data_IF_671509055242
#
_entry.id   IF_671509055242
#
_cell.length_a   1.000
_cell.length_b   1.000
_cell.length_c   1.000
_cell.angle_alpha   90.00
_cell.angle_beta   90.00
_cell.angle_gamma   90.00
#
_symmetry.space_group_name_H-M   'P 1'
#
loop_
_entity.id
_entity.type
_entity.pdbx_description
1 polymer ?
#
# COMPACT_ATOMS: atom_id res chain seq x y z
N UNK A 1 -42.77 64.72 -7.72
CA UNK A 1 -41.79 64.97 -6.95
C UNK A 1 -40.79 63.52 -6.78
N UNK A 2 -39.88 63.00 -7.00
CA UNK A 2 -38.89 63.26 -8.41
C UNK A 2 -39.08 62.28 -8.89
N UNK A 3 -38.66 62.68 -10.80
CA UNK A 3 -37.99 62.13 -11.45
C UNK A 3 -36.56 61.77 -11.20
N UNK A 4 -35.99 60.25 -12.01
CA UNK A 4 -35.67 60.37 -13.14
C UNK A 4 -35.33 58.70 -13.64
N UNK A 5 -35.57 58.27 -15.02
CA UNK A 5 -34.35 58.19 -16.05
C UNK A 5 -33.58 56.89 -15.89
N UNK A 6 -34.32 55.62 -16.55
CA UNK A 6 -34.14 54.95 -17.88
C UNK A 6 -32.97 54.71 -18.92
N UNK A 7 -33.16 53.32 -18.99
CA UNK A 7 -32.22 52.53 -20.37
C UNK A 7 -31.32 51.41 -20.36
N UNK A 8 -31.82 50.03 -20.62
CA UNK A 8 -32.30 49.67 -21.56
C UNK A 8 -30.78 48.46 -22.20
N UNK A 9 -31.35 47.90 -22.78
CA UNK A 9 -30.55 46.97 -24.09
C UNK A 9 -29.21 45.98 -23.91
N UNK A 10 -29.48 44.77 -24.19
CA UNK A 10 -28.17 43.91 -24.13
C UNK A 10 -28.62 42.52 -24.13
N UNK A 11 -29.49 42.18 -25.29
CA UNK A 11 -29.36 40.38 -25.59
C UNK A 11 -28.67 40.05 -26.26
N UNK A 12 -28.50 38.80 -25.35
CA UNK A 12 -26.78 38.57 -25.96
C UNK A 12 -26.91 36.91 -25.60
N UNK A 13 -27.27 36.00 -26.80
CA UNK A 13 -27.33 34.36 -26.32
C UNK A 13 -26.04 34.29 -27.27
N UNK A 14 -24.96 33.59 -26.78
CA UNK A 14 -24.50 32.37 -27.70
C UNK A 14 -24.23 31.00 -27.23
N UNK A 15 -24.74 30.48 -27.83
CA UNK A 15 -23.90 29.06 -28.17
C UNK A 15 -22.86 28.70 -28.81
N UNK A 16 -21.92 27.93 -28.26
CA UNK A 16 -21.22 26.73 -29.04
C UNK A 16 -19.87 26.16 -28.40
N UNK A 17 -19.96 24.52 -27.94
CA UNK A 17 -19.03 23.60 -28.32
C UNK A 17 -17.75 23.98 -27.41
N UNK A 18 -17.26 22.83 -26.93
CA UNK A 18 -15.66 22.43 -26.62
C UNK A 18 -15.20 22.50 -25.58
N UNK A 19 -14.52 21.15 -25.28
CA UNK A 19 -13.99 21.20 -23.98
C UNK A 19 -13.95 20.46 -22.84
N UNK A 20 -14.31 19.58 -22.75
CA UNK A 20 -14.33 18.49 -20.98
C UNK A 20 -12.91 19.00 -20.59
N UNK A 21 -12.44 19.57 -19.73
CA UNK A 21 -11.20 19.75 -19.37
C UNK A 21 -11.22 18.86 -18.37
N UNK A 22 -10.98 16.98 -18.50
CA UNK A 22 -10.94 16.83 -17.47
C UNK A 22 -9.36 17.25 -16.50
N UNK A 23 -9.74 18.15 -15.55
CA UNK A 23 -8.73 18.69 -14.04
C UNK A 23 -8.65 16.92 -13.59
N UNK A 24 -7.59 16.14 -14.29
CA UNK A 24 -6.96 15.43 -13.23
C UNK A 24 -6.58 15.61 -11.83
N UNK A 25 -7.29 15.75 -10.99
CA UNK A 25 -7.15 15.86 -9.83
C UNK A 25 -5.74 15.32 -9.07
N UNK A 26 -4.41 15.88 -9.32
CA UNK A 26 -3.28 15.14 -8.84
C UNK A 26 -3.39 15.00 -7.19
N UNK A 27 -4.04 14.08 -6.95
CA UNK A 27 -4.35 13.40 -5.94
C UNK A 27 -2.99 13.50 -5.62
N UNK A 28 -2.18 14.34 -4.41
CA UNK A 28 -0.48 14.15 -3.90
C UNK A 28 -0.67 12.46 -3.71
N UNK A 29 0.07 11.83 -3.99
CA UNK A 29 0.31 10.21 -3.29
C UNK A 29 0.56 9.97 -2.50
N UNK A 30 -0.02 9.70 -1.40
CA UNK A 30 0.01 9.57 -0.49
C UNK A 30 2.12 9.54 0.34
N UNK A 31 2.33 10.86 0.91
CA UNK A 31 3.68 10.54 0.79
C UNK A 31 3.56 9.68 2.66
N UNK A 32 4.50 8.59 2.42
CA UNK A 32 4.04 7.89 3.31
C UNK A 32 4.29 8.60 4.72
N UNK A 33 3.19 8.15 5.39
CA UNK A 33 2.91 8.95 6.74
C UNK A 33 4.24 7.88 7.74
N UNK A 34 5.28 8.26 8.28
CA UNK A 34 6.08 8.22 8.79
C UNK A 34 5.30 7.23 9.92
N UNK A 35 5.93 5.95 10.29
CA UNK A 35 5.43 5.06 10.75
C UNK A 35 5.97 5.72 12.29
N UNK A 36 5.70 7.00 12.83
CA UNK A 36 6.16 8.26 13.95
C UNK A 36 6.37 7.43 14.86
N UNK A 37 6.22 6.28 15.46
CA UNK A 37 6.67 5.45 16.58
C UNK A 37 7.95 3.99 16.36
N UNK A 38 7.43 3.86 14.87
CA UNK A 38 8.21 3.02 14.92
C UNK A 38 9.84 3.07 14.61
N UNK A 39 10.51 3.21 15.67
CA UNK A 39 12.04 3.06 15.70
C UNK A 39 12.53 1.91 15.13
N UNK A 40 12.96 1.35 14.04
CA UNK A 40 13.34 0.07 13.75
C UNK A 40 14.52 -0.57 14.95
N UNK A 41 14.11 -1.70 15.58
CA UNK A 41 14.74 -2.19 16.79
C UNK A 41 16.31 -2.46 15.74
N UNK A 42 17.16 -2.27 16.75
CA UNK A 42 19.06 -2.73 15.84
C UNK A 42 18.41 -4.34 15.64
N UNK A 43 19.08 -4.67 14.94
CA UNK A 43 19.09 -6.67 14.40
C UNK A 43 19.51 -6.88 13.33
N UNK A 44 19.68 -8.22 13.04
CA UNK A 44 20.15 -8.53 11.40
C UNK A 44 19.08 -8.80 10.87
N UNK A 45 18.20 -7.95 10.31
CA UNK A 45 16.92 -8.21 10.08
C UNK A 45 17.11 -9.00 8.50
N UNK A 46 18.06 -9.20 7.35
CA UNK A 46 18.14 -9.89 6.23
C UNK A 46 18.84 -10.85 6.68
N UNK A 47 19.51 -11.51 7.56
CA UNK A 47 19.98 -12.96 7.95
C UNK A 47 18.89 -14.05 7.27
N UNK A 48 19.45 -15.19 7.08
CA UNK A 48 18.71 -16.08 6.46
C UNK A 48 18.22 -17.04 7.47
N UNK A 49 16.66 -16.81 7.42
CA UNK A 49 15.56 -17.75 8.62
C UNK A 49 14.93 -18.70 7.71
N UNK A 50 14.10 -19.90 9.07
CA UNK A 50 13.87 -20.98 9.16
C UNK A 50 12.02 -20.53 9.53
N UNK A 51 11.05 -20.65 8.47
CA UNK A 51 9.79 -21.11 8.84
C UNK A 51 8.81 -22.30 8.38
N UNK A 52 8.76 -23.09 9.74
CA UNK A 52 7.74 -24.17 9.35
C UNK A 52 9.04 -25.38 8.55
N UNK A 53 10.04 -25.14 8.65
CA UNK A 53 11.33 -25.97 7.79
C UNK A 53 11.75 -25.58 6.79
N UNK A 54 10.97 -24.84 6.38
CA UNK A 54 11.23 -24.27 5.16
C UNK A 54 12.21 -22.46 5.21
N UNK A 55 13.64 -22.79 4.85
CA UNK A 55 14.87 -21.85 4.80
C UNK A 55 14.28 -20.85 3.62
N UNK A 56 14.36 -20.01 3.83
CA UNK A 56 14.28 -18.28 3.14
C UNK A 56 15.90 -17.62 3.23
N UNK A 57 15.47 -16.96 2.36
CA UNK A 57 17.29 -15.99 1.83
C UNK A 57 16.55 -14.01 1.60
N UNK A 58 16.63 -13.96 2.44
CA UNK A 58 16.54 -12.15 1.82
C UNK A 58 17.57 -12.22 1.12
N UNK A 59 16.71 -11.04 0.16
CA UNK A 59 17.80 -10.39 -1.11
C UNK A 59 18.59 -9.60 -0.50
N UNK A 60 20.02 -9.26 -1.36
CA UNK A 60 20.55 -7.89 -0.61
C UNK A 60 20.49 -6.58 -1.27
N UNK A 61 20.52 -5.93 -0.62
CA UNK A 61 20.16 -4.36 -0.53
C UNK A 61 19.72 -3.88 -2.44
N UNK A 62 21.46 -4.13 -3.17
CA UNK A 62 21.76 -4.20 -3.90
C UNK A 62 21.01 -4.92 -5.54
N UNK A 63 20.41 -6.27 -4.77
CA UNK A 63 19.55 -6.50 -5.72
C UNK A 63 18.20 -6.24 -5.58
N UNK A 64 17.73 -5.36 -4.54
CA UNK A 64 16.35 -4.84 -4.17
C UNK A 64 16.07 -4.19 -5.30
N UNK A 65 17.08 -2.80 -5.40
CA UNK A 65 17.19 -1.96 -6.76
C UNK A 65 16.67 -2.35 -8.09
N UNK A 66 15.56 -1.29 -8.36
CA UNK A 66 15.01 -1.91 -9.41
C UNK A 66 13.55 -3.21 -9.52
N UNK A 67 13.66 -3.68 -8.43
CA UNK A 67 12.72 -4.75 -7.99
C UNK A 67 11.10 -4.43 -8.59
N UNK A 68 11.03 -4.92 -9.40
CA UNK A 68 9.48 -5.01 -9.92
C UNK A 68 9.12 -6.24 -9.91
N UNK A 69 7.69 -7.05 -9.20
CA UNK A 69 6.99 -8.02 -9.40
C UNK A 69 5.29 -7.71 -9.29
N UNK A 70 4.79 -8.28 -9.97
CA UNK A 70 3.27 -8.80 -10.16
C UNK A 70 3.00 -10.32 -9.34
N UNK A 71 1.51 -10.11 -8.44
CA UNK A 71 1.57 -11.15 -7.46
C UNK A 71 0.20 -10.98 -6.67
N UNK A 72 -0.28 -12.12 -6.26
CA UNK A 72 -1.31 -11.97 -4.86
C UNK A 72 -1.27 -11.32 -4.14
N UNK A 73 -1.57 -10.10 -3.40
CA UNK A 73 -1.72 -9.52 -2.44
C UNK A 73 -2.77 -10.16 -1.43
N UNK A 74 -3.10 -10.39 -0.36
CA UNK A 74 -4.02 -10.55 1.00
C UNK A 74 -3.24 -9.26 1.85
N UNK A 75 -4.11 -9.34 3.02
CA UNK A 75 -3.96 -8.31 3.84
C UNK A 75 -4.22 -8.96 5.72
N UNK A 76 -3.63 -8.19 6.35
CA UNK A 76 -3.71 -8.91 8.05
C UNK A 76 -3.44 -7.44 9.18
N UNK A 77 -5.03 -7.81 9.65
CA UNK A 77 -5.52 -6.72 10.31
C UNK A 77 -5.98 -7.19 12.07
N UNK A 78 -6.98 -6.70 12.50
CA UNK A 78 -7.17 -6.77 13.67
C UNK A 78 -7.05 -8.48 14.57
N UNK A 79 -7.28 -9.03 13.58
CA UNK A 79 -7.06 -10.84 13.77
C UNK A 79 -5.75 -10.93 14.26
N UNK A 80 -4.10 -10.60 13.69
CA UNK A 80 -3.06 -10.30 14.08
C UNK A 80 -2.88 -9.70 15.05
N UNK A 81 -3.29 -8.22 15.20
CA UNK A 81 -2.87 -7.16 15.98
C UNK A 81 -3.59 -8.23 17.72
N UNK A 82 -4.79 -8.76 17.66
CA UNK A 82 -5.52 -9.37 18.94
C UNK A 82 -4.64 -10.43 19.70
N UNK A 83 -3.87 -11.09 18.57
CA UNK A 83 -3.18 -12.44 18.90
C UNK A 83 -1.80 -12.07 19.55
N UNK A 84 -2.03 -12.95 21.16
CA UNK A 84 -0.70 -13.22 22.35
C UNK A 84 0.12 -13.47 21.16
N UNK A 85 1.53 -12.67 20.97
CA UNK A 85 2.82 -13.10 20.00
C UNK A 85 2.90 -12.61 18.76
N UNK A 86 1.61 -11.93 18.43
CA UNK A 86 1.27 -11.88 16.57
C UNK A 86 1.51 -10.38 16.22
N UNK A 87 1.41 -9.64 17.23
CA UNK A 87 1.44 -8.02 17.26
C UNK A 87 2.96 -7.53 16.96
N UNK A 88 4.06 -8.25 16.60
CA UNK A 88 5.28 -8.02 16.83
C UNK A 88 5.68 -8.21 15.26
N UNK A 89 6.59 -7.67 14.61
CA UNK A 89 7.11 -7.54 13.13
C UNK A 89 8.30 -8.35 13.34
N UNK A 90 9.29 -8.79 11.82
CA UNK A 90 10.15 -9.75 12.09
C UNK A 90 11.17 -8.34 12.41
N UNK A 91 11.10 -7.08 12.46
CA UNK A 91 12.14 -6.12 12.61
C UNK A 91 11.57 -5.69 14.31
N UNK A 92 10.97 -6.42 15.03
CA UNK A 92 10.92 -6.48 16.50
C UNK A 92 9.88 -5.10 16.80
N UNK A 93 9.43 -4.39 15.56
CA UNK A 93 8.66 -3.00 16.16
C UNK A 93 6.82 -3.97 16.36
N UNK A 94 6.13 -3.06 16.78
CA UNK A 94 4.86 -3.56 17.11
C UNK A 94 3.85 -3.39 15.88
N UNK A 95 3.19 -4.40 15.26
CA UNK A 95 2.17 -4.42 14.48
C UNK A 95 0.82 -3.52 14.45
N UNK A 96 0.62 -2.40 13.60
CA UNK A 96 -0.66 -2.08 14.16
C UNK A 96 -1.86 -1.91 12.46
N UNK A 97 -3.15 -2.30 12.86
CA UNK A 97 -3.30 -2.50 11.17
C UNK A 97 -3.85 -1.48 10.73
N UNK A 98 -3.78 -0.43 11.71
CA UNK A 98 -4.26 1.20 10.88
C UNK A 98 -2.90 1.42 10.09
N UNK A 99 -1.26 1.34 10.04
CA UNK A 99 0.02 1.80 9.89
C UNK A 99 0.17 1.22 8.22
N UNK A 100 0.80 1.96 7.69
CA UNK A 100 0.91 1.89 5.91
C UNK A 100 2.01 0.50 6.26
N UNK A 101 1.60 -0.91 6.54
CA UNK A 101 2.87 -1.48 6.57
C UNK A 101 2.77 -2.57 5.54
N UNK A 102 3.58 -3.64 5.16
CA UNK A 102 3.58 -4.80 4.73
C UNK A 102 4.31 -6.11 5.22
N UNK A 103 4.01 -6.99 4.73
CA UNK A 103 4.87 -8.26 4.74
C UNK A 103 5.47 -8.89 3.74
N UNK A 104 6.93 -9.06 3.50
CA UNK A 104 7.48 -9.70 2.13
C UNK A 104 8.86 -10.48 2.58
N UNK A 105 8.79 -11.60 1.67
CA UNK A 105 9.77 -13.32 1.86
C UNK A 105 10.86 -12.40 2.23
N UNK A 106 11.19 -11.93 0.74
CA UNK A 106 12.50 -11.65 0.51
C UNK A 106 12.93 -10.47 0.38
N UNK A 107 12.42 -9.33 0.30
CA UNK A 107 12.68 -8.18 0.34
C UNK A 107 13.48 -7.70 1.57
N UNK A 108 14.79 -7.10 1.36
CA UNK A 108 15.13 -6.59 2.53
C UNK A 108 14.39 -5.73 3.50
N UNK A 109 14.68 -5.61 4.74
CA UNK A 109 14.28 -4.81 5.97
C UNK A 109 15.20 -3.88 6.69
N UNK A 110 14.34 -2.51 6.29
CA UNK A 110 12.78 -2.20 6.31
C UNK A 110 13.35 -1.62 4.48
N UNK A 111 12.02 -1.71 3.57
CA UNK A 111 12.01 -1.63 2.31
C UNK A 111 10.39 -0.68 2.04
N UNK A 112 10.92 0.24 1.24
CA UNK A 112 9.86 1.09 0.69
C UNK A 112 9.09 0.55 -0.17
N UNK A 113 8.27 0.09 -0.54
CA UNK A 113 7.55 -0.09 -2.22
C UNK A 113 6.32 0.61 -2.27
N UNK A 114 6.06 0.75 -3.66
CA UNK A 114 5.01 1.53 -4.47
C UNK A 114 4.29 -0.15 -4.63
N UNK A 115 2.83 -0.14 -4.36
CA UNK A 115 2.05 -1.25 -4.55
C UNK A 115 0.62 -0.50 -5.51
N UNK A 116 0.51 -1.21 -6.94
CA UNK A 116 -0.26 -0.68 -7.48
C UNK A 116 -1.46 -1.92 -7.62
N UNK A 117 -2.76 -1.45 -7.07
CA UNK A 117 -3.64 -2.84 -7.75
C UNK A 117 -3.74 -2.87 -8.76
N UNK A 118 -3.60 -4.15 -9.88
CA UNK A 118 -4.05 -3.62 -11.15
C UNK A 118 -5.65 -4.23 -11.18
N UNK A 119 -6.29 -4.39 -10.32
CA UNK A 119 -8.12 -4.32 -10.93
C UNK A 119 -8.52 -2.99 -10.74
N UNK A 120 -7.92 -2.03 -10.33
CA UNK A 120 -8.63 -0.89 -9.75
C UNK A 120 -7.75 0.46 -10.02
N UNK A 121 -6.10 0.16 -10.57
CA UNK A 121 -5.34 1.09 -11.36
C UNK A 121 -5.32 1.96 -9.88
N UNK A 122 -5.27 1.69 -8.75
CA UNK A 122 -5.36 2.49 -7.07
C UNK A 122 -3.65 2.17 -6.88
N UNK A 123 -2.63 2.55 -6.75
CA UNK A 123 -1.35 2.53 -5.98
C UNK A 123 -1.74 3.33 -4.64
N UNK A 124 -0.31 2.76 -3.64
CA UNK A 124 0.35 3.36 -2.46
C UNK A 124 1.85 2.91 -2.25
N UNK A 125 2.31 3.64 -1.60
CA UNK A 125 3.16 3.73 -1.44
C UNK A 125 3.54 3.01 0.44
N UNK A 126 4.42 1.95 0.66
CA UNK A 126 4.16 1.13 2.01
C UNK A 126 5.65 0.59 2.21
N UNK A 127 5.88 0.33 3.96
CA UNK A 127 6.96 0.16 4.29
C UNK A 127 6.77 -1.36 4.59
N UNK A 128 7.84 -2.04 4.38
CA UNK A 128 8.17 -3.37 4.04
C UNK A 128 8.40 -3.28 5.76
N UNK A 129 8.29 -4.31 6.35
CA UNK A 129 9.13 -4.30 7.50
C UNK A 129 8.58 -5.65 8.57
N UNK A 130 8.18 -6.46 7.79
CA UNK A 130 7.52 -7.66 8.07
C UNK A 130 8.34 -8.92 7.04
N UNK A 131 8.19 -10.46 7.97
CA UNK A 131 8.19 -11.76 6.54
C UNK A 131 7.04 -11.96 6.61
N UNK A 132 6.69 -12.50 5.67
CA UNK A 132 6.23 -13.58 5.11
C UNK A 132 5.28 -12.87 3.63
N UNK A 133 4.00 -13.15 3.01
CA UNK A 133 3.22 -14.36 3.56
C UNK A 133 4.28 -15.92 3.33
N UNK A 134 3.75 -16.50 4.24
CA UNK A 134 4.03 -17.82 4.75
C UNK A 134 2.69 -19.47 4.29
N UNK A 135 3.06 -20.30 3.83
CA UNK A 135 1.87 -21.51 3.86
C UNK A 135 1.24 -21.61 4.78
N UNK A 136 -0.16 -21.28 5.46
CA UNK A 136 -0.84 -21.85 6.29
C UNK A 136 -1.67 -23.23 6.44
N UNK A 137 -1.76 -23.97 7.41
CA UNK A 137 -2.19 -25.23 7.19
C UNK A 137 -3.49 -25.34 7.01
N UNK A 138 -4.82 -24.57 6.76
CA UNK A 138 -5.97 -24.09 6.32
C UNK A 138 -5.96 -23.78 5.03
N UNK A 139 -5.07 -23.21 4.56
CA UNK A 139 -4.90 -22.99 2.97
C UNK A 139 -3.36 -22.67 2.55
N UNK A 140 -2.75 -24.04 2.05
CA UNK A 140 -1.68 -24.00 1.93
C UNK A 140 -1.22 -22.82 0.74
N UNK A 141 -1.91 -22.91 -0.58
CA UNK A 141 -1.62 -21.63 -1.75
C UNK A 141 -1.42 -20.24 -1.26
N UNK A 142 -1.83 -19.98 0.04
CA UNK A 142 -1.45 -18.74 0.53
C UNK A 142 0.39 -17.86 0.56
N UNK A 143 1.20 -19.17 0.43
CA UNK A 143 2.17 -19.00 0.34
C UNK A 143 2.93 -18.69 -1.03
N UNK A 144 1.91 -18.85 -1.99
CA UNK A 144 2.23 -18.19 -3.72
C UNK A 144 1.89 -16.68 -3.34
N UNK A 145 1.56 -15.92 -2.68
CA UNK A 145 1.03 -14.62 -2.45
C UNK A 145 2.15 -13.79 -2.42
N UNK A 146 2.44 -12.92 -2.86
CA UNK A 146 3.90 -11.72 -3.60
C UNK A 146 3.89 -11.00 -1.84
N UNK A 147 2.61 -10.79 -1.67
CA UNK A 147 2.83 -9.62 -0.33
C UNK A 147 1.50 -9.19 0.30
N UNK A 148 1.52 -9.25 1.55
CA UNK A 148 0.47 -9.68 2.74
C UNK A 148 0.47 -7.60 3.47
N UNK A 149 -0.25 -7.61 3.42
CA UNK A 149 -0.07 -5.66 3.46
C UNK A 149 -1.34 -5.34 5.10
N UNK A 150 -1.06 -4.93 5.74
CA UNK A 150 -1.92 -4.02 6.04
C UNK A 150 -3.59 -3.59 5.92
N UNK A 151 -4.22 -3.87 6.75
CA UNK A 151 -5.99 -3.36 7.07
C UNK A 151 -5.84 -2.11 6.22
N UNK A 152 -5.37 -0.97 6.76
CA UNK A 152 -5.06 0.04 6.17
C UNK A 152 -5.13 0.43 4.62
N UNK A 153 -3.34 -0.63 4.49
CA UNK A 153 -3.41 -0.30 3.22
C UNK A 153 -4.43 -1.17 1.94
N UNK A 154 -4.80 -2.47 2.79
CA UNK A 154 -5.69 -2.65 1.90
C UNK A 154 -7.23 -1.97 1.55
N UNK A 155 -7.36 -1.34 2.74
CA UNK A 155 -8.67 -0.55 2.24
C UNK A 155 -8.60 0.91 1.69
N UNK A 156 -7.38 0.87 1.80
CA UNK A 156 -6.90 2.59 0.78
C UNK A 156 -6.73 1.51 -0.87
N UNK A 157 -5.92 0.55 -1.22
CA UNK A 157 -6.11 -0.45 -2.35
C UNK A 157 -7.26 -0.75 -3.11
N UNK A 158 -8.13 -0.40 -1.91
CA UNK A 158 -9.39 -0.97 -2.54
C UNK A 158 -9.54 -2.77 -2.60
N UNK A 159 -9.48 -3.34 -2.05
CA UNK A 159 -9.46 -4.76 -1.86
C UNK A 159 -9.69 -5.53 -0.20
N UNK A 160 -9.55 -4.79 0.51
CA UNK A 160 -10.00 -5.03 1.89
C UNK A 160 -11.24 -6.35 1.76
N UNK A 161 -12.31 -5.59 0.98
CA UNK A 161 -13.34 -6.47 1.25
C UNK A 161 -13.42 -7.46 0.74
N UNK A 162 -12.98 -7.18 -0.94
CA UNK A 162 -12.36 -9.11 -1.05
C UNK A 162 -11.42 -9.81 -0.88
N UNK A 163 -10.66 -9.11 0.10
CA UNK A 163 -9.50 -10.54 0.62
C UNK A 163 -8.66 -10.30 0.07
N UNK A 164 -8.31 -10.55 -1.77
CA UNK A 164 -7.06 -10.56 -1.94
C UNK A 164 -6.93 -10.00 -3.79
N UNK A 165 -6.17 -9.37 -3.85
CA UNK A 165 -5.93 -8.45 -5.08
C UNK A 165 -5.04 -8.91 -6.29
N UNK A 166 -5.04 -8.45 -7.05
CA UNK A 166 -3.62 -9.10 -8.41
C UNK A 166 -2.82 -7.73 -8.35
N UNK A 167 -1.47 -7.54 -7.86
CA UNK A 167 -1.14 -6.03 -7.63
C UNK A 167 0.74 -6.75 -8.28
N UNK A 168 0.96 -5.57 -8.76
CA UNK A 168 2.65 -4.90 -8.97
C UNK A 168 2.87 -4.22 -7.66
N UNK A 169 4.31 -4.96 -7.81
CA UNK A 169 5.04 -4.30 -6.24
C UNK A 169 6.26 -3.92 -6.75
N UNK A 170 6.94 -2.75 -6.75
CA UNK A 170 7.99 -1.99 -7.00
C UNK A 170 8.50 -1.38 -6.01
N UNK A 171 10.24 -1.57 -6.01
CA UNK A 171 10.63 -0.78 -4.85
C UNK A 171 10.88 0.04 -4.81
N UNK A 172 10.87 1.34 -4.29
CA UNK A 172 11.36 2.66 -4.54
C UNK A 172 11.95 2.89 -3.32
N UNK A 173 13.30 3.88 -3.85
CA UNK A 173 14.22 4.29 -3.24
C UNK A 173 14.19 6.17 -2.01
#
# INVERSE_FOLDING_TARGET
MNERIINSIGVGLWLVFGGLLFIFWLSPSPELEPLRDARPKPGPWNGNYKVKGVRYSPMQVENAEGYSAEGWASWYGEETYRRPGGNTTAMGESFHPSRLSAAHRTLPLPTNVRVTNLENGRSLNVRVNDRGPFPSDRNPSSGKRLIDLSAAAAKKLGFYRNGLAWVKVEVID
#
